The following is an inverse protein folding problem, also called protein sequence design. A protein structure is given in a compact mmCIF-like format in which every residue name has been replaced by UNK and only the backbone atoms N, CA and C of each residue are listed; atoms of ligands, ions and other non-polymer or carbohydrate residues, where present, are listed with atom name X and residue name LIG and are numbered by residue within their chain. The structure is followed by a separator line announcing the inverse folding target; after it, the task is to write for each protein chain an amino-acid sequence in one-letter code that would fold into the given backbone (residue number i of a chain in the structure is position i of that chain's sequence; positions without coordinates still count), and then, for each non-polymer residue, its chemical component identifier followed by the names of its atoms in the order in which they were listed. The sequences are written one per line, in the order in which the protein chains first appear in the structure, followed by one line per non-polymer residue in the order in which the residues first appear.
data_IF_563540610939
#
_entry.id   IF_563540610939
#
_cell.length_a   1.000
_cell.length_b   1.000
_cell.length_c   1.000
_cell.angle_alpha   90.00
_cell.angle_beta   90.00
_cell.angle_gamma   90.00
#
_symmetry.space_group_name_H-M   'P 1'
#
loop_
_entity.id
_entity.type
_entity.pdbx_description
1 polymer ?
#
# COMPACT_ATOMS: atom_id res chain seq x y z
N UNK A 1 18.42 11.69 -15.09
CA UNK A 1 19.39 11.35 -13.50
C UNK A 1 20.66 10.95 -14.03
N UNK A 2 21.78 11.43 -13.24
CA UNK A 2 22.72 10.68 -13.52
C UNK A 2 23.44 9.46 -13.15
N UNK A 3 24.37 8.88 -13.82
CA UNK A 3 24.54 8.17 -13.76
C UNK A 3 25.33 7.48 -12.09
N UNK A 4 26.20 8.43 -11.68
CA UNK A 4 26.63 8.24 -10.40
C UNK A 4 25.66 8.72 -9.69
N UNK A 5 24.64 8.86 -9.22
CA UNK A 5 23.11 9.16 -8.75
C UNK A 5 22.32 8.15 -8.84
N UNK A 6 22.15 7.70 -9.85
CA UNK A 6 21.70 5.97 -9.92
C UNK A 6 22.51 4.96 -9.13
N UNK A 7 23.85 4.98 -8.99
CA UNK A 7 24.43 4.06 -8.40
C UNK A 7 24.25 4.12 -6.90
N UNK A 8 24.24 5.23 -6.92
CA UNK A 8 24.14 5.88 -4.92
C UNK A 8 22.39 4.60 -4.33
N UNK A 9 21.77 4.78 -5.36
CA UNK A 9 20.36 4.23 -5.54
C UNK A 9 20.43 2.68 -4.94
N UNK A 10 21.64 1.98 -5.64
CA UNK A 10 21.17 0.67 -5.61
C UNK A 10 22.20 0.10 -4.43
N UNK A 11 21.74 -1.37 -3.99
CA UNK A 11 22.49 -2.08 -3.15
C UNK A 11 23.96 -3.07 -3.48
N UNK A 12 23.36 -3.45 -5.23
CA UNK A 12 24.69 -4.74 -5.78
C UNK A 12 24.48 -3.98 -6.64
N UNK A 13 23.88 -2.94 -7.29
CA UNK A 13 24.38 -2.51 -8.58
C UNK A 13 23.08 -2.94 -9.56
N UNK A 14 21.97 -3.71 -9.07
CA UNK A 14 20.94 -4.04 -9.35
C UNK A 14 19.97 -3.63 -8.94
N UNK A 15 19.51 -4.18 -7.23
CA UNK A 15 18.25 -3.98 -6.33
C UNK A 15 18.09 -2.48 -5.59
N UNK A 16 17.71 -2.17 -5.83
CA UNK A 16 17.00 -0.15 -5.26
C UNK A 16 17.26 -0.62 -3.75
N UNK A 17 17.86 0.06 -3.25
CA UNK A 17 17.82 0.62 -1.56
C UNK A 17 16.82 1.17 -1.49
N UNK A 18 16.26 2.32 -0.38
CA UNK A 18 15.06 2.98 0.28
C UNK A 18 15.30 4.51 -0.08
N UNK A 19 16.46 4.50 -0.56
CA UNK A 19 16.27 5.42 -1.46
C UNK A 19 15.65 5.52 -3.03
N UNK A 20 16.04 4.74 -3.51
CA UNK A 20 16.00 4.17 -5.11
C UNK A 20 14.60 3.96 -5.04
N UNK A 21 13.85 2.83 -4.14
CA UNK A 21 12.46 2.70 -4.01
C UNK A 21 11.92 3.67 -3.92
N UNK A 22 11.58 5.00 -3.09
CA UNK A 22 11.19 6.29 -3.07
C UNK A 22 11.18 6.59 -4.72
N UNK A 23 12.68 7.15 -4.91
CA UNK A 23 12.47 7.70 -6.13
C UNK A 23 11.77 7.26 -7.69
N UNK A 24 11.77 5.71 -7.07
CA UNK A 24 10.92 5.11 -8.11
C UNK A 24 9.14 5.30 -8.15
N UNK A 25 8.62 5.29 -6.74
CA UNK A 25 7.28 5.02 -6.11
C UNK A 25 6.89 6.50 -6.61
N UNK A 26 7.73 7.69 -6.57
CA UNK A 26 7.41 9.28 -6.79
C UNK A 26 7.18 9.36 -8.44
N UNK A 27 8.06 8.54 -9.02
CA UNK A 27 7.77 8.44 -10.61
C UNK A 27 6.37 7.74 -10.89
N UNK A 28 6.71 6.38 -10.55
CA UNK A 28 5.03 6.12 -10.61
C UNK A 28 3.85 7.18 -10.76
N UNK A 29 3.71 7.55 -8.77
CA UNK A 29 3.19 8.41 -8.96
C UNK A 29 2.60 9.36 -9.91
N UNK A 30 3.98 10.04 -10.30
CA UNK A 30 3.58 10.96 -11.60
C UNK A 30 3.16 10.84 -12.39
N UNK A 31 3.64 9.64 -13.23
CA UNK A 31 2.99 8.77 -14.39
C UNK A 31 1.66 8.62 -14.27
N UNK A 32 1.10 7.95 -13.06
CA UNK A 32 -0.13 7.83 -12.86
C UNK A 32 -0.94 8.67 -12.85
N UNK A 33 -0.72 10.21 -12.11
CA UNK A 33 -1.36 11.60 -11.92
C UNK A 33 -1.55 12.09 -13.66
N UNK A 34 -0.52 11.81 -13.91
CA UNK A 34 -0.49 12.65 -15.54
C UNK A 34 -0.98 11.77 -16.88
N UNK A 35 -1.30 10.20 -16.42
CA UNK A 35 -1.68 9.39 -17.68
C UNK A 35 -2.77 8.71 -17.45
N UNK A 36 -3.14 8.52 -16.54
CA UNK A 36 -4.24 8.00 -15.56
C UNK A 36 -4.83 8.71 -14.15
N UNK A 37 -5.53 9.69 -14.59
CA UNK A 37 -5.68 10.53 -13.40
C UNK A 37 -6.92 9.78 -12.26
N UNK A 38 -7.80 9.07 -13.41
CA UNK A 38 -8.88 8.41 -12.43
C UNK A 38 -8.76 7.61 -12.32
N UNK A 39 -7.52 6.48 -11.99
CA UNK A 39 -6.66 5.63 -11.49
C UNK A 39 -6.08 5.84 -10.29
N UNK A 40 -5.20 7.31 -10.07
CA UNK A 40 -4.83 8.32 -9.28
C UNK A 40 -5.43 8.34 -8.28
N UNK A 41 -6.85 9.03 -8.58
CA UNK A 41 -7.73 9.16 -7.60
C UNK A 41 -8.38 7.89 -6.75
N UNK A 42 -8.58 6.68 -7.43
CA UNK A 42 -8.84 5.53 -6.86
C UNK A 42 -7.97 5.46 -5.71
N UNK A 43 -6.63 5.53 -6.24
CA UNK A 43 -5.71 4.73 -5.11
C UNK A 43 -5.63 5.63 -4.08
N UNK A 44 -5.87 7.16 -3.79
CA UNK A 44 -5.98 8.24 -2.54
C UNK A 44 -7.51 7.31 -2.22
N UNK A 45 -8.47 7.14 -2.65
CA UNK A 45 -9.60 6.70 -2.04
C UNK A 45 -9.48 5.09 -1.19
N UNK A 46 -8.61 4.52 -2.01
CA UNK A 46 -8.80 2.91 -1.66
C UNK A 46 -7.65 2.57 -0.83
N UNK A 47 -7.79 3.72 0.28
CA UNK A 47 -6.81 3.36 2.03
C UNK A 47 -8.47 2.26 2.51
N UNK A 48 -7.80 0.88 2.45
CA UNK A 48 -8.62 0.25 3.00
C UNK A 48 -8.84 0.65 4.82
N UNK A 49 -9.71 0.23 5.15
CA UNK A 49 -9.93 0.50 6.83
C UNK A 49 -8.65 -0.27 7.59
N UNK A 50 -8.02 0.08 8.50
CA UNK A 50 -7.17 -0.75 9.23
C UNK A 50 -7.80 -1.61 9.49
N UNK A 51 -7.20 -2.95 9.70
CA UNK A 51 -7.88 -4.38 10.16
C UNK A 51 -8.77 -4.28 11.14
N UNK A 52 -8.66 -3.46 12.13
CA UNK A 52 -9.29 -3.29 13.73
C UNK A 52 -10.75 -3.08 13.45
N UNK A 53 -10.71 -2.18 12.07
CA UNK A 53 -12.04 -1.46 11.74
C UNK A 53 -13.42 -2.97 11.79
N UNK A 54 -12.55 -4.17 10.46
CA UNK A 54 -12.97 -4.89 10.37
C UNK A 54 -12.91 -5.90 10.82
N UNK A 55 -12.87 -6.22 12.34
CA UNK A 55 -12.59 -6.97 13.37
C UNK A 55 -13.81 -6.41 14.22
N UNK A 56 -13.77 -5.15 14.42
CA UNK A 56 -15.06 -4.62 15.12
C UNK A 56 -16.21 -4.92 14.39
N UNK A 57 -16.27 -4.56 12.89
CA UNK A 57 -17.77 -4.75 12.43
C UNK A 57 -17.91 -6.27 11.85
N UNK A 58 -17.07 -7.17 12.20
CA UNK A 58 -17.48 -8.75 12.12
C UNK A 58 -18.81 -8.95 12.87
N UNK A 59 -19.55 -9.38 11.94
CA UNK A 59 -21.02 -10.13 11.91
C UNK A 59 -20.93 -11.66 12.68
N UNK A 60 -19.52 -11.82 12.26
CA UNK A 60 -19.26 -13.85 13.10
C UNK A 60 -18.62 -13.64 14.07
N UNK A 61 -18.79 -12.43 14.79
CA UNK A 61 -18.63 -12.63 16.40
C UNK A 61 -19.03 -13.36 17.04
N UNK A 62 -18.72 -14.88 17.22
CA UNK A 62 -19.13 -15.57 18.39
C UNK A 62 -19.51 -15.26 19.56
N UNK A 63 -20.56 -15.00 19.86
CA UNK A 63 -21.45 -14.73 20.84
C UNK A 63 -21.26 -15.71 21.37
N UNK A 64 -20.31 -15.97 22.45
CA UNK A 64 -20.53 -17.63 22.98
C UNK A 64 -21.99 -17.55 23.57
N UNK A 65 -23.19 -17.21 23.41
CA UNK A 65 -24.36 -17.65 23.87
C UNK A 65 -24.60 -18.88 24.31
N UNK A 66 -24.07 -19.51 25.09
CA UNK A 66 -24.42 -21.03 25.21
C UNK A 66 -26.06 -20.88 25.87
N UNK A 67 -27.03 -20.76 24.70
CA UNK A 67 -28.28 -21.52 24.60
C UNK A 67 -28.00 -23.46 25.16
N UNK A 68 -27.64 -23.18 26.34
CA UNK A 68 -27.91 -25.13 27.03
C UNK A 68 -29.21 -25.31 27.13
N UNK A 69 -30.15 -25.58 26.14
CA UNK A 69 -31.20 -25.98 26.07
C UNK A 69 -31.66 -27.78 26.35
N UNK A 70 -32.10 -28.88 26.89
CA UNK A 70 -32.11 -29.71 27.22
C UNK A 70 -31.95 -30.35 27.85
#
# INVERSE_FOLDING_TARGET
MPAMTRNEMLVDGIHFNAAGNKAVNEQLHSKLSAEFPSLAQSLERWQFPAASKYVTEDPWIVNNSTETGG
#
